data_IF_269984948392
#
_entry.id   IF_269984948392
#
_cell.length_a   1.000
_cell.length_b   1.000
_cell.length_c   1.000
_cell.angle_alpha   90.00
_cell.angle_beta   90.00
_cell.angle_gamma   90.00
#
_symmetry.space_group_name_H-M   'P 1'
#
loop_
_entity.id
_entity.type
_entity.pdbx_description
1 polymer ?
#
# COMPACT_ATOMS: atom_id res chain seq x y z
N UNK A 1 -4.13 -11.05 9.10
CA UNK A 1 -2.97 -11.85 9.71
C UNK A 1 -3.02 -12.18 10.92
N UNK A 2 -2.42 -12.71 11.64
CA UNK A 2 -2.12 -13.58 13.36
C UNK A 2 -1.11 -12.91 13.79
N UNK A 3 -1.19 -12.30 15.13
CA UNK A 3 -0.56 -11.74 15.74
C UNK A 3 1.21 -12.29 15.55
N UNK A 4 1.02 -13.64 15.30
CA UNK A 4 2.36 -14.02 14.98
C UNK A 4 2.98 -14.07 14.15
N UNK A 5 2.32 -14.15 12.78
CA UNK A 5 2.83 -14.09 11.55
C UNK A 5 3.54 -12.52 11.67
N UNK A 6 2.41 -11.42 11.95
CA UNK A 6 2.90 -10.48 11.91
C UNK A 6 4.60 -10.13 13.00
N UNK A 7 4.56 -10.52 13.70
CA UNK A 7 5.70 -10.32 14.44
C UNK A 7 6.66 -11.28 13.88
N UNK A 8 6.58 -12.63 13.36
CA UNK A 8 7.68 -12.69 12.16
C UNK A 8 8.26 -12.49 11.50
N UNK A 9 7.51 -11.70 10.98
CA UNK A 9 7.53 -10.70 9.47
C UNK A 9 8.44 -9.21 10.00
N UNK A 10 7.82 -9.07 11.17
CA UNK A 10 8.64 -7.59 11.72
C UNK A 10 9.70 -7.97 11.87
N UNK A 11 10.13 -9.02 12.68
CA UNK A 11 11.44 -9.24 13.10
C UNK A 11 12.39 -9.57 12.08
N UNK A 12 11.74 -10.33 10.66
CA UNK A 12 12.82 -9.84 9.88
C UNK A 12 13.11 -9.00 8.81
N UNK A 13 12.27 -7.97 9.09
CA UNK A 13 12.45 -6.59 8.35
C UNK A 13 13.71 -5.83 9.67
N UNK A 14 13.26 -5.80 10.68
CA UNK A 14 14.01 -5.73 11.82
C UNK A 14 15.30 -6.21 11.53
N UNK A 15 15.75 -7.25 11.94
CA UNK A 15 16.69 -8.15 11.49
C UNK A 15 17.85 -7.80 9.93
N UNK A 16 17.25 -7.45 9.34
CA UNK A 16 17.74 -7.17 7.70
C UNK A 16 18.82 -6.09 7.97
N UNK A 17 19.99 -6.53 7.48
CA UNK A 17 21.25 -6.10 7.79
C UNK A 17 21.60 -4.57 6.42
N UNK A 18 20.69 -5.01 5.85
CA UNK A 18 20.82 -4.51 4.66
C UNK A 18 19.73 -2.83 4.41
N UNK A 19 19.33 -2.89 5.38
CA UNK A 19 18.16 -2.32 5.23
C UNK A 19 18.82 -0.86 6.44
N UNK A 20 18.41 0.76 6.36
CA UNK A 20 18.82 1.87 7.18
C UNK A 20 17.74 1.24 8.28
N UNK A 21 17.81 2.11 9.58
CA UNK A 21 16.65 2.14 10.39
C UNK A 21 15.20 2.84 9.62
N UNK A 22 15.43 3.79 8.65
CA UNK A 22 14.46 4.54 8.58
C UNK A 22 13.35 3.74 7.11
N UNK A 23 14.41 2.63 6.69
CA UNK A 23 13.63 1.81 5.55
C UNK A 23 12.82 0.73 6.71
N UNK A 24 13.46 0.04 7.44
CA UNK A 24 13.03 -0.65 8.48
C UNK A 24 11.47 -0.15 8.95
N UNK A 25 11.78 1.09 9.93
CA UNK A 25 10.65 2.01 10.06
C UNK A 25 9.03 1.86 8.78
N UNK A 26 9.85 2.47 7.93
CA UNK A 26 9.15 2.29 6.55
C UNK A 26 8.36 0.95 6.31
N UNK A 27 9.25 -0.02 6.06
CA UNK A 27 8.30 -1.08 5.94
C UNK A 27 7.62 -1.84 6.85
N UNK A 28 8.09 -1.60 8.18
CA UNK A 28 6.74 -1.92 9.07
C UNK A 28 5.49 -1.79 9.04
N UNK A 29 5.81 0.15 9.13
CA UNK A 29 4.53 0.65 8.64
C UNK A 29 3.46 0.04 7.25
N UNK A 30 4.91 -0.16 6.28
CA UNK A 30 3.73 -1.16 5.00
C UNK A 30 2.97 -2.19 5.53
N UNK A 31 3.53 -3.00 6.42
CA UNK A 31 3.52 -4.66 6.86
C UNK A 31 2.30 -4.51 7.58
N UNK A 32 2.22 -2.94 8.33
CA UNK A 32 0.95 -2.75 9.44
C UNK A 32 -0.35 -2.19 8.28
N UNK A 33 -0.22 -1.71 7.33
CA UNK A 33 -1.00 -0.86 6.37
C UNK A 33 -1.69 -2.26 5.60
N UNK A 34 -0.64 -2.95 5.15
CA UNK A 34 -0.96 -4.58 4.15
C UNK A 34 -1.95 -5.12 4.67
N UNK A 35 -1.27 -5.02 6.42
CA UNK A 35 -2.28 -6.48 7.23
C UNK A 35 -3.56 -5.86 6.92
N UNK A 36 -3.68 -4.72 7.66
CA UNK A 36 -4.98 -3.98 8.01
C UNK A 36 -5.90 -4.33 6.33
N UNK A 37 -5.41 -3.89 5.45
CA UNK A 37 -6.19 -3.20 4.41
C UNK A 37 -6.36 -4.69 3.65
N UNK A 38 -5.75 -5.70 4.16
CA UNK A 38 -5.96 -7.10 3.32
C UNK A 38 -7.72 -7.66 4.03
N UNK A 39 -6.93 -7.59 5.32
CA UNK A 39 -8.30 -7.54 6.68
C UNK A 39 -9.38 -7.72 6.09
N UNK A 40 -9.70 -6.24 5.75
CA UNK A 40 -10.81 -5.33 4.94
C UNK A 40 -11.10 -5.90 3.63
N UNK A 41 -10.23 -5.91 2.88
CA UNK A 41 -10.69 -6.12 1.72
C UNK A 41 -10.99 -7.61 1.34
N UNK A 42 -10.14 -8.94 1.76
CA UNK A 42 -10.77 -9.64 1.68
C UNK A 42 -10.06 -10.91 2.35
N UNK A 43 -10.81 -11.38 3.13
CA UNK A 43 -10.19 -12.92 4.13
C UNK A 43 -9.67 -13.78 3.39
N UNK A 44 -9.65 -14.21 2.31
CA UNK A 44 -9.00 -15.48 1.63
C UNK A 44 -7.43 -14.84 1.53
N UNK A 45 -7.10 -14.11 1.14
CA UNK A 45 -5.44 -13.83 0.83
C UNK A 45 -4.75 -14.10 2.23
N UNK A 46 -3.69 -14.71 1.90
CA UNK A 46 -2.56 -15.15 3.42
C UNK A 46 -1.71 -14.00 3.32
N UNK A 47 -1.15 -14.36 4.59
CA UNK A 47 0.17 -13.02 5.08
C UNK A 47 1.73 -13.58 4.51
N UNK A 48 1.17 -15.45 4.18
CA UNK A 48 2.81 -15.93 3.55
C UNK A 48 2.63 -15.68 2.31
N UNK A 49 1.41 -15.23 1.60
CA UNK A 49 1.90 -15.06 -0.23
C UNK A 49 2.32 -13.30 0.24
N UNK A 50 2.83 -12.57 1.08
CA UNK A 50 3.30 -11.00 1.13
C UNK A 50 4.50 -10.88 0.56
N UNK A 51 5.13 -9.92 -0.95
CA UNK A 51 6.23 -9.75 -0.53
C UNK A 51 6.51 -8.38 -0.29
N UNK A 52 6.65 -7.88 0.44
CA UNK A 52 7.59 -6.43 0.54
C UNK A 52 8.80 -6.09 0.17
N UNK A 53 8.66 -5.62 -1.47
CA UNK A 53 9.16 -5.30 -2.72
C UNK A 53 9.54 -3.62 -2.63
N UNK A 54 10.29 -3.27 -1.99
CA UNK A 54 10.73 -1.70 -2.21
C UNK A 54 9.82 -0.53 -1.36
N UNK A 55 8.90 -0.34 -2.00
CA UNK A 55 7.54 0.59 -1.59
C UNK A 55 6.26 -0.22 -2.32
N UNK A 56 6.52 -0.84 -3.07
CA UNK A 56 5.38 -1.82 -3.66
C UNK A 56 5.49 -3.22 -2.96
N UNK A 57 4.10 -3.65 -2.31
CA UNK A 57 3.86 -4.85 -1.55
C UNK A 57 2.70 -5.44 -2.50
N UNK A 58 3.36 -6.56 -2.95
CA UNK A 58 2.63 -7.97 -4.32
C UNK A 58 2.36 -8.51 -2.75
N UNK A 59 0.76 -9.42 -3.36
CA UNK A 59 -0.02 -9.83 -3.03
C UNK A 59 -0.53 -11.19 -4.20
N UNK A 60 -0.74 -12.15 -3.64
CA UNK A 60 -1.42 -12.89 -4.78
C UNK A 60 -2.76 -13.32 -4.68
N UNK A 61 -3.76 -13.07 -5.76
CA UNK A 61 -4.97 -13.44 -5.36
C UNK A 61 -5.78 -13.68 -6.49
N UNK A 62 -6.50 -14.57 -6.44
CA UNK A 62 -6.98 -15.43 -7.79
C UNK A 62 -7.30 -15.07 -8.73
N UNK A 63 -7.00 -13.48 -9.03
CA UNK A 63 -6.71 -13.04 -10.67
C UNK A 63 -5.16 -13.11 -10.80
N UNK A 64 -3.74 -13.15 -9.79
CA UNK A 64 -2.84 -13.55 -10.42
C UNK A 64 -1.71 -12.11 -9.32
N UNK A 65 -0.83 -12.14 -9.55
CA UNK A 65 0.14 -11.38 -8.67
C UNK A 65 -0.51 -9.60 -9.13
N UNK A 66 -0.54 -8.78 -7.56
CA UNK A 66 -1.71 -7.61 -7.19
C UNK A 66 -0.01 -6.71 -6.49
N UNK A 67 0.49 -6.09 -7.35
CA UNK A 67 0.93 -4.32 -6.99
C UNK A 67 0.14 -3.94 -6.09
N UNK A 68 0.62 -3.68 -4.86
CA UNK A 68 -0.29 -2.41 -3.90
C UNK A 68 0.90 -1.22 -3.15
N UNK A 69 0.45 0.05 -3.49
CA UNK A 69 1.29 0.90 -3.27
C UNK A 69 0.22 1.84 -2.28
N UNK A 70 1.24 2.16 -0.77
CA UNK A 70 0.04 2.23 0.09
C UNK A 70 0.41 3.64 -0.03
N UNK A 71 -0.36 4.78 0.20
CA UNK A 71 0.42 6.18 0.27
C UNK A 71 -0.54 6.63 1.74
N UNK A 72 0.09 7.40 2.63
CA UNK A 72 -0.73 7.99 3.58
C UNK A 72 -1.27 9.33 3.05
N UNK A 73 -2.79 10.19 3.13
CA UNK A 73 -3.42 10.94 2.64
C UNK A 73 -2.91 12.08 3.23
N UNK A 74 -2.41 12.85 4.81
CA UNK A 74 -1.55 13.56 4.91
C UNK A 74 -0.39 14.15 4.14
N UNK A 75 0.31 12.94 3.57
CA UNK A 75 1.30 12.78 2.95
C UNK A 75 1.66 12.97 1.33
N UNK A 76 0.73 13.46 0.93
CA UNK A 76 -0.08 14.00 -0.73
C UNK A 76 1.17 15.21 -1.17
N UNK A 77 0.68 16.29 -0.15
CA UNK A 77 1.22 17.46 -0.54
C UNK A 77 2.99 17.63 -0.60
N UNK A 78 3.44 16.48 0.28
CA UNK A 78 4.97 17.11 1.46
C UNK A 78 6.20 15.97 1.04
N UNK A 79 5.16 14.66 0.44
CA UNK A 79 6.67 13.41 0.50
C UNK A 79 6.11 12.56 -1.07
N UNK A 80 5.53 12.81 -1.36
CA UNK A 80 5.32 11.89 -3.13
C UNK A 80 5.02 12.22 -4.13
N UNK A 81 6.69 12.58 -4.24
CA UNK A 81 6.12 13.07 -6.43
C UNK A 81 4.96 12.38 -7.07
N UNK A 82 4.60 12.53 -7.82
CA UNK A 82 3.85 11.63 -8.56
C UNK A 82 4.83 11.21 -10.44
N UNK A 83 6.03 11.70 -9.78
CA UNK A 83 7.45 11.04 -10.92
C UNK A 83 8.03 10.02 -9.85
N UNK A 84 8.08 9.89 -8.55
CA UNK A 84 8.52 8.79 -7.85
C UNK A 84 7.18 8.00 -8.07
N UNK A 85 6.48 8.01 -7.33
CA UNK A 85 4.72 7.41 -8.18
C UNK A 85 4.62 6.99 -9.50
N UNK A 86 4.96 7.40 -10.61
CA UNK A 86 5.29 6.79 -12.00
C UNK A 86 6.14 6.13 -12.29
N UNK A 87 7.55 6.41 -11.46
CA UNK A 87 8.93 5.64 -12.14
C UNK A 87 8.75 4.43 -11.13
N UNK A 88 7.84 4.39 -9.67
CA UNK A 88 7.58 2.88 -9.17
C UNK A 88 7.03 1.94 -9.50
N UNK A 89 5.70 2.66 -10.77
CA UNK A 89 4.43 2.00 -11.06
C UNK A 89 5.13 1.49 -12.58
N UNK A 90 6.20 2.29 -13.27
CA UNK A 90 6.77 1.74 -13.91
C UNK A 90 7.86 0.66 -14.08
N UNK A 91 8.03 0.48 -13.17
CA UNK A 91 9.78 -0.17 -13.31
C UNK A 91 8.85 -1.42 -12.26
N UNK A 92 7.45 -1.50 -11.87
CA UNK A 92 6.56 -2.72 -11.31
C UNK A 92 5.52 -3.69 -12.59
N UNK A 93 4.96 -2.09 -13.56
CA UNK A 93 4.74 -2.81 -14.31
C UNK A 93 5.64 -3.69 -15.44
N UNK A 94 4.80 -5.13 -15.40
CA UNK A 94 5.58 -6.11 -15.91
C UNK A 94 5.81 -6.93 -14.69
N UNK A 95 6.37 -7.02 -13.82
CA UNK A 95 6.58 -7.98 -12.45
C UNK A 95 5.14 -8.39 -11.58
N UNK A 96 3.94 -7.74 -12.19
CA UNK A 96 2.91 -7.60 -11.59
C UNK A 96 1.59 -7.81 -12.54
N UNK A 97 0.23 -8.14 -12.46
CA UNK A 97 -0.60 -8.63 -13.08
C UNK A 97 -1.64 -7.13 -13.27
N UNK A 98 -1.97 -6.64 -11.61
CA UNK A 98 -2.66 -5.70 -11.64
C UNK A 98 -1.73 -4.71 -10.62
N UNK A 99 -1.87 -3.24 -10.62
CA UNK A 99 -1.08 -1.84 -9.89
C UNK A 99 -2.21 -1.08 -9.18
N UNK A 100 -2.79 -1.72 -7.94
CA UNK A 100 -3.52 -0.86 -7.32
C UNK A 100 -2.50 0.29 -6.44
N UNK A 101 -3.44 1.40 -6.17
CA UNK A 101 -2.77 2.65 -5.16
C UNK A 101 -4.20 2.67 -4.39
N UNK A 102 -3.50 2.49 -2.80
CA UNK A 102 -4.12 2.85 -1.82
C UNK A 102 -3.92 3.92 -0.88
N UNK A 103 -5.31 5.09 -1.01
CA UNK A 103 -4.63 6.25 0.07
C UNK A 103 -5.24 5.70 1.54
N UNK A 104 -4.24 5.84 2.66
CA UNK A 104 -3.98 5.27 3.76
C UNK A 104 -5.14 6.83 4.53
N UNK A 105 -5.94 6.60 5.42
CA UNK A 105 -6.11 7.86 6.48
C UNK A 105 -6.50 7.17 7.52
N UNK A 106 -4.90 7.31 8.58
CA UNK A 106 -4.93 7.14 9.61
C UNK A 106 -5.50 8.37 10.79
N UNK A 107 -6.13 9.78 10.21
CA UNK A 107 -6.32 10.53 11.52
C UNK A 107 -8.06 10.58 10.28
N UNK A 108 -8.40 11.17 11.30
CA UNK A 108 -10.34 11.67 11.05
C UNK A 108 -10.36 13.25 10.63
N UNK A 109 -9.32 14.03 10.51
CA UNK A 109 -9.14 15.20 10.27
C UNK A 109 -9.12 15.54 8.96
N UNK A 110 -9.14 14.10 7.86
CA UNK A 110 -9.22 14.83 6.23
C UNK A 110 -10.66 13.81 5.97
N UNK A 111 -10.84 14.32 4.80
CA UNK A 111 -12.01 13.30 4.13
C UNK A 111 -11.51 13.17 2.84
N UNK A 112 -12.45 12.14 2.04
CA UNK A 112 -12.09 11.29 0.95
C UNK A 112 -11.52 12.64 -0.33
N UNK A 113 -12.02 13.83 0.16
CA UNK A 113 -11.99 14.86 -1.35
C UNK A 113 -10.72 14.79 -1.87
N UNK A 114 -9.34 14.78 -0.47
CA UNK A 114 -8.14 15.17 -0.61
C UNK A 114 -7.79 14.13 -1.93
N UNK A 115 -7.99 13.14 -2.07
CA UNK A 115 -7.22 11.88 -2.19
C UNK A 115 -7.99 11.89 -4.29
N UNK A 116 -8.94 12.26 -4.15
CA UNK A 116 -10.02 12.20 -5.08
C UNK A 116 -9.69 13.70 -6.11
N UNK A 117 -9.34 14.81 -5.15
CA UNK A 117 -8.29 16.16 -6.15
C UNK A 117 -7.14 15.55 -6.60
N UNK A 118 -6.56 14.67 -5.50
CA UNK A 118 -5.16 14.63 -6.13
C UNK A 118 -5.26 13.29 -7.49
N UNK A 119 -5.91 12.23 -7.65
CA UNK A 119 -6.37 11.74 -8.66
C UNK A 119 -6.40 12.16 -9.57
N UNK A 120 -7.75 13.65 -9.57
CA UNK A 120 -7.36 14.39 -11.12
C UNK A 120 -6.62 14.99 -11.42
N UNK A 121 -5.90 15.85 -10.14
CA UNK A 121 -4.42 16.71 -10.55
C UNK A 121 -3.64 15.84 -11.32
N UNK A 122 -3.47 15.09 -10.77
CA UNK A 122 -2.25 13.86 -11.15
C UNK A 122 -2.42 13.04 -12.56
N UNK A 123 -3.87 12.68 -12.66
CA UNK A 123 -3.80 11.74 -13.43
C UNK A 123 -3.53 10.26 -13.28
N UNK A 124 -3.61 9.33 -11.66
CA UNK A 124 -2.97 8.69 -11.27
C UNK A 124 -4.23 7.41 -11.69
N UNK A 125 -5.05 7.91 -12.17
CA UNK A 125 -6.08 6.90 -13.00
C UNK A 125 -5.38 6.11 -13.93
N UNK A 126 -4.66 6.75 -14.87
CA UNK A 126 -3.98 5.93 -16.03
C UNK A 126 -2.94 5.95 -15.58
N UNK A 127 -2.29 5.48 -14.32
CA UNK A 127 -0.96 4.79 -13.81
C UNK A 127 -1.70 3.72 -13.06
N UNK A 128 -2.46 3.10 -12.53
CA UNK A 128 -2.77 2.14 -11.71
C UNK A 128 -4.25 1.34 -11.98
N UNK A 129 -4.50 0.36 -11.78
CA UNK A 129 -5.75 -0.73 -12.67
C UNK A 129 -6.84 -0.17 -10.91
N UNK A 130 -6.88 -0.28 -9.99
CA UNK A 130 -7.79 -0.02 -8.80
C UNK A 130 -6.95 1.62 -8.09
N UNK A 131 -7.87 1.74 -7.93
CA UNK A 131 -7.73 3.05 -6.35
C UNK A 131 -8.81 2.73 -5.53
N UNK A 132 -8.20 2.46 -4.33
CA UNK A 132 -8.61 2.49 -3.14
C UNK A 132 -8.48 3.60 -2.07
N UNK A 133 -9.55 4.01 -1.13
CA UNK A 133 -9.80 4.81 0.00
C UNK A 133 -9.97 3.90 1.00
N UNK A 134 -9.02 3.77 1.30
CA UNK A 134 -8.82 2.54 3.02
C UNK A 134 -8.60 3.62 4.36
N UNK A 135 -9.45 3.89 5.13
CA UNK A 135 -9.82 4.08 6.92
C UNK A 135 -8.99 3.42 7.38
N UNK A 136 -8.15 2.95 8.14
CA UNK A 136 -7.39 2.43 9.12
C UNK A 136 -8.02 2.26 10.41
N UNK A 137 -8.26 3.62 11.25
CA UNK A 137 -8.99 3.73 12.34
C UNK A 137 -10.29 2.65 11.61
N UNK A 138 -11.13 2.87 11.26
CA UNK A 138 -12.47 2.45 10.61
C UNK A 138 -12.59 1.35 10.20
N UNK A 139 -11.39 0.69 9.67
CA UNK A 139 -11.62 -0.53 8.80
C UNK A 139 -12.10 -0.56 7.57
N UNK A 140 -12.08 0.14 6.65
CA UNK A 140 -13.11 0.41 5.62
C UNK A 140 -12.11 0.86 4.68
N UNK A 141 -12.64 -0.20 3.36
CA UNK A 141 -11.63 -0.15 2.44
C UNK A 141 -13.05 0.55 1.35
N UNK A 142 -12.60 1.47 0.57
CA UNK A 142 -13.69 1.88 -0.41
C UNK A 142 -12.93 2.19 -1.61
N UNK A 143 -13.59 1.48 -2.63
CA UNK A 143 -13.18 1.50 -4.31
C UNK A 143 -13.57 2.93 -4.92
N UNK A 144 -12.32 3.58 -5.33
CA UNK A 144 -12.43 4.61 -6.12
C UNK A 144 -12.56 5.28 -7.51
N UNK A 145 -12.54 3.84 -8.16
CA UNK A 145 -12.62 3.68 -9.45
C UNK A 145 -13.77 2.21 -10.07
#
# INVERSE_FOLDING_TARGET
MDLKEFTDLSNLILNDSTLTEQQKEEKIVQLADLSRFIECYSSSIKASEYVLKGKVNVIVDEGGDKGIFFCDINSLHNTVSYKQLATEAKRNHGGVKELWFVFVRERDTEDASSALDFIRQKNIDSLFDKLFFFDFLKRQVHSLN
#
